data_IF_318152542945
#
_entry.id   IF_318152542945
#
_cell.length_a   1.000
_cell.length_b   1.000
_cell.length_c   1.000
_cell.angle_alpha   90.00
_cell.angle_beta   90.00
_cell.angle_gamma   90.00
#
_symmetry.space_group_name_H-M   'P 1'
#
loop_
_entity.id
_entity.type
_entity.pdbx_description
1 polymer ?
#
# COMPACT_ATOMS: atom_id res chain seq x y z
N UNK A 1 -0.69 -12.19 -14.02
CA UNK A 1 -1.04 -10.63 -13.60
C UNK A 1 0.10 -10.11 -12.69
N UNK A 2 0.73 -9.35 -13.11
CA UNK A 2 1.69 -8.61 -11.88
C UNK A 2 1.48 -6.91 -12.32
N UNK A 3 2.28 -6.67 -10.96
CA UNK A 3 2.98 -4.79 -11.45
C UNK A 3 4.62 -5.34 -12.02
N UNK A 4 4.70 -4.46 -12.33
CA UNK A 4 6.26 -4.09 -12.47
C UNK A 4 6.98 -2.65 -12.01
N UNK A 5 7.64 -2.54 -11.31
CA UNK A 5 8.08 -1.32 -10.08
C UNK A 5 9.79 -1.86 -10.59
N UNK A 6 10.44 -1.44 -11.06
CA UNK A 6 11.73 -2.06 -11.38
C UNK A 6 12.75 -0.22 -10.31
N UNK A 7 11.58 0.26 -9.84
CA UNK A 7 12.13 1.39 -9.25
C UNK A 7 11.06 2.55 -8.67
N UNK A 8 11.28 2.74 -6.87
CA UNK A 8 10.16 3.61 -6.20
C UNK A 8 9.46 4.54 -7.05
N UNK A 9 9.91 5.25 -7.59
CA UNK A 9 9.42 5.95 -8.68
C UNK A 9 8.65 5.59 -9.87
N UNK A 10 6.75 6.17 -9.61
CA UNK A 10 5.76 5.42 -10.35
C UNK A 10 6.52 5.85 -11.92
N UNK A 11 6.53 7.11 -12.19
CA UNK A 11 7.08 7.72 -13.43
C UNK A 11 8.46 7.11 -14.29
N UNK A 12 9.54 6.65 -12.97
CA UNK A 12 10.88 6.41 -13.30
C UNK A 12 10.15 4.74 -13.62
N UNK A 13 9.38 3.90 -13.07
CA UNK A 13 9.33 2.90 -13.23
C UNK A 13 8.49 2.75 -14.48
N UNK A 14 7.65 3.29 -14.75
CA UNK A 14 6.77 3.47 -16.29
C UNK A 14 8.14 3.78 -17.45
N UNK A 15 8.99 4.41 -17.60
CA UNK A 15 9.59 4.95 -18.15
C UNK A 15 10.73 3.66 -18.72
N UNK A 16 11.31 2.95 -17.51
CA UNK A 16 12.07 1.78 -17.10
C UNK A 16 11.29 0.44 -18.42
N UNK A 17 10.29 0.44 -18.87
CA UNK A 17 9.37 -0.23 -19.27
C UNK A 17 9.50 -0.13 -20.58
N UNK A 18 9.39 -1.61 -21.55
CA UNK A 18 9.57 -2.03 -22.96
C UNK A 18 8.03 -1.75 -23.21
N UNK A 19 7.93 -0.92 -24.23
CA UNK A 19 6.54 -1.11 -25.02
C UNK A 19 5.25 -2.06 -24.76
N UNK A 20 5.75 -3.67 -24.53
CA UNK A 20 4.69 -4.63 -24.29
C UNK A 20 4.49 -4.92 -22.99
N UNK A 21 5.22 -4.54 -22.06
CA UNK A 21 5.33 -4.19 -20.45
C UNK A 21 4.48 -3.27 -20.41
N UNK A 22 4.74 -2.31 -20.83
CA UNK A 22 4.03 -1.00 -20.50
C UNK A 22 2.62 -0.61 -20.55
N UNK A 23 2.44 -1.70 -21.71
CA UNK A 23 0.86 -2.00 -22.82
C UNK A 23 0.36 -2.51 -21.55
N UNK A 24 0.87 -3.82 -21.24
CA UNK A 24 0.31 -4.48 -20.73
C UNK A 24 0.27 -4.05 -18.87
N UNK A 25 1.13 -3.18 -18.49
CA UNK A 25 0.62 -2.64 -17.19
C UNK A 25 -0.54 -2.10 -16.62
N UNK A 26 -0.80 -1.16 -17.82
CA UNK A 26 -2.27 0.05 -18.15
C UNK A 26 -3.35 -1.44 -17.29
N UNK A 27 -3.32 -2.49 -18.54
CA UNK A 27 -4.74 -3.08 -18.45
C UNK A 27 -4.02 -3.74 -16.73
N UNK A 28 -3.14 -4.59 -16.22
CA UNK A 28 -2.88 -5.36 -15.16
C UNK A 28 -3.24 -4.19 -13.80
N UNK A 29 -3.02 -3.28 -13.90
CA UNK A 29 -3.17 -2.48 -12.69
C UNK A 29 -4.98 -2.26 -12.82
N UNK A 30 -5.49 -2.01 -14.01
CA UNK A 30 -7.04 -1.75 -14.01
C UNK A 30 -7.68 -3.37 -13.59
N UNK A 31 -7.24 -3.94 -13.87
CA UNK A 31 -7.70 -5.52 -13.36
C UNK A 31 -7.37 -5.52 -11.70
N UNK A 32 -5.99 -5.46 -11.41
CA UNK A 32 -6.04 -5.45 -9.75
C UNK A 32 -6.75 -4.36 -9.47
N UNK A 33 -7.22 -3.15 -9.19
CA UNK A 33 -8.37 -2.55 -8.98
C UNK A 33 -9.72 -2.96 -8.96
N UNK A 34 -10.19 -3.93 -10.26
CA UNK A 34 -11.36 -4.09 -10.11
C UNK A 34 -11.22 -5.29 -8.84
N UNK A 35 -9.98 -6.34 -8.76
CA UNK A 35 -9.88 -7.17 -7.85
C UNK A 35 -10.29 -7.40 -6.61
N UNK A 36 -9.56 -5.74 -6.43
CA UNK A 36 -9.54 -5.01 -4.70
C UNK A 36 -11.07 -4.67 -4.62
N UNK A 37 -11.78 -4.08 -5.25
CA UNK A 37 -13.30 -3.23 -4.85
C UNK A 37 -13.91 -3.68 -5.88
N UNK A 38 -14.14 -4.50 -6.91
CA UNK A 38 -15.69 -4.84 -7.16
C UNK A 38 -16.19 -6.11 -6.24
N UNK A 39 -17.35 -6.20 -5.85
CA UNK A 39 -17.26 -7.15 -4.94
C UNK A 39 -17.59 -8.53 -5.67
N UNK A 40 -17.87 -8.98 -6.84
CA UNK A 40 -17.86 -10.04 -6.94
C UNK A 40 -16.74 -10.57 -7.98
N UNK A 41 -15.62 -9.69 -8.24
CA UNK A 41 -14.69 -10.04 -8.88
C UNK A 41 -13.52 -10.78 -8.96
N UNK A 42 -13.37 -12.05 -9.47
CA UNK A 42 -12.27 -12.99 -9.25
C UNK A 42 -10.79 -12.64 -8.27
N UNK A 43 -10.21 -13.59 -7.78
CA UNK A 43 -9.22 -13.63 -7.73
C UNK A 43 -8.16 -12.50 -6.57
N UNK A 44 -9.13 -12.57 -5.95
CA UNK A 44 -8.86 -11.04 -4.74
C UNK A 44 -7.66 -11.19 -3.81
N UNK A 45 -7.37 -12.91 -3.88
CA UNK A 45 -6.30 -13.59 -3.09
C UNK A 45 -4.41 -13.61 -3.97
N UNK A 46 -4.85 -13.43 -5.10
CA UNK A 46 -3.68 -13.66 -5.68
C UNK A 46 -2.63 -12.41 -5.35
N UNK A 47 -1.31 -12.95 -5.35
CA UNK A 47 -0.35 -11.91 -4.21
C UNK A 47 -0.23 -9.97 -5.23
N UNK A 48 -0.45 -10.51 -6.59
CA UNK A 48 -0.09 -8.72 -6.69
C UNK A 48 -1.82 -8.30 -6.70
N UNK A 49 -2.73 -9.21 -6.19
CA UNK A 49 -3.79 -8.09 -5.42
C UNK A 49 -3.09 -7.93 -4.27
N UNK A 50 -3.41 -8.83 -3.16
CA UNK A 50 -2.72 -8.14 -1.94
C UNK A 50 -1.96 -7.48 -1.74
N UNK A 51 -0.43 -7.23 -2.37
CA UNK A 51 -0.13 -6.30 -1.90
C UNK A 51 -0.38 -4.74 -2.20
N UNK A 52 -1.68 -4.96 -2.64
CA UNK A 52 -2.06 -3.25 -2.83
C UNK A 52 -2.94 -3.13 -2.01
N UNK A 53 -3.24 -4.24 -1.26
CA UNK A 53 -5.26 -3.79 -0.14
C UNK A 53 -4.43 -3.00 0.34
N UNK A 54 -5.28 -1.61 0.57
CA UNK A 54 -5.50 -0.68 1.48
C UNK A 54 -4.38 0.79 1.04
N UNK A 55 -4.02 0.61 -0.44
CA UNK A 55 -3.31 1.69 -1.44
C UNK A 55 -3.90 1.64 -2.67
N UNK A 56 -5.41 1.81 -2.59
CA UNK A 56 -5.58 2.16 -4.22
C UNK A 56 -5.64 3.65 -4.75
N UNK A 57 -5.38 4.75 -4.08
CA UNK A 57 -4.65 5.53 -4.67
C UNK A 57 -3.18 5.87 -4.88
N UNK A 58 -2.55 4.38 -4.99
CA UNK A 58 -1.15 4.58 -5.10
C UNK A 58 -1.03 3.87 -6.40
N UNK A 59 -1.96 2.41 -6.15
CA UNK A 59 -2.39 1.81 -7.75
C UNK A 59 -2.93 1.93 -8.88
N UNK A 60 -3.91 3.80 -8.54
CA UNK A 60 -4.11 4.52 -9.14
C UNK A 60 -3.00 5.55 -10.49
N UNK A 61 -2.58 5.92 -8.65
CA UNK A 61 -1.31 6.32 -8.98
C UNK A 61 0.20 6.16 -10.18
N UNK A 62 -0.10 5.21 -9.70
CA UNK A 62 0.96 3.86 -10.94
C UNK A 62 0.79 3.66 -12.04
N UNK A 63 -0.71 3.36 -12.09
CA UNK A 63 -1.45 2.86 -13.29
C UNK A 63 -1.72 4.55 -14.24
N UNK A 64 -1.80 5.98 -13.72
CA UNK A 64 -1.58 7.18 -14.65
C UNK A 64 -0.01 7.21 -15.00
N UNK A 65 0.88 6.75 -14.18
CA UNK A 65 1.85 7.10 -14.67
C UNK A 65 2.33 6.35 -15.97
N UNK A 66 1.79 4.91 -15.65
CA UNK A 66 2.17 3.99 -16.74
C UNK A 66 1.07 4.16 -18.22
N UNK A 67 -0.07 4.77 -18.09
CA UNK A 67 -0.60 5.56 -19.30
C UNK A 67 -0.56 6.99 -19.77
N UNK A 68 0.30 7.75 -18.83
CA UNK A 68 0.80 8.82 -19.49
C UNK A 68 2.12 8.62 -20.23
N UNK A 69 3.30 7.92 -19.68
CA UNK A 69 4.55 7.26 -20.49
C UNK A 69 3.91 6.59 -21.83
N UNK A 70 2.84 5.57 -21.53
CA UNK A 70 2.39 5.13 -23.04
C UNK A 70 1.74 6.24 -23.72
N UNK A 71 0.81 7.00 -23.37
CA UNK A 71 0.65 8.29 -24.30
C UNK A 71 1.78 9.58 -24.89
N UNK A 72 3.02 9.25 -24.09
CA UNK A 72 4.12 10.39 -24.51
C UNK A 72 4.72 9.80 -25.29
N UNK A 73 4.77 8.18 -25.06
CA UNK A 73 5.55 7.46 -26.82
C UNK A 73 4.13 7.70 -27.95
N UNK A 74 3.35 8.59 -27.75
CA UNK A 74 2.63 8.62 -28.89
C UNK A 74 1.86 7.55 -29.54
N UNK A 75 1.55 6.48 -28.40
CA UNK A 75 -0.12 5.60 -28.38
C UNK A 75 -1.15 5.92 -28.20
N UNK A 76 -2.06 5.85 -28.51
CA UNK A 76 -3.60 6.02 -27.94
C UNK A 76 -3.57 5.15 -26.56
N UNK A 77 -4.55 6.08 -25.72
CA UNK A 77 -4.76 5.84 -23.75
C UNK A 77 -6.63 5.86 -23.84
N UNK A 78 -7.03 5.35 -23.11
CA UNK A 78 -8.08 5.29 -22.91
C UNK A 78 -8.57 4.72 -21.60
N UNK A 79 -7.38 4.15 -21.10
CA UNK A 79 -7.74 3.45 -19.51
C UNK A 79 -7.10 4.89 -18.00
N UNK A 80 -6.80 5.94 -18.57
CA UNK A 80 -6.31 6.67 -17.74
C UNK A 80 -7.88 7.43 -17.24
N UNK A 81 -9.13 7.56 -17.82
CA UNK A 81 -10.35 7.79 -17.32
C UNK A 81 -10.80 7.09 -16.31
N UNK A 82 -10.37 5.75 -16.76
CA UNK A 82 -11.78 4.32 -15.99
C UNK A 82 -10.40 4.19 -14.80
N UNK A 83 -9.28 4.48 -14.50
CA UNK A 83 -8.48 4.48 -13.31
C UNK A 83 -8.92 5.59 -11.86
N UNK A 84 -8.99 6.61 -12.78
CA UNK A 84 -9.61 8.01 -11.93
C UNK A 84 -10.97 7.59 -11.25
N UNK A 85 -11.33 6.79 -11.87
CA UNK A 85 -13.31 6.31 -11.14
C UNK A 85 -13.10 5.87 -9.68
N UNK A 86 -12.36 5.41 -9.64
CA UNK A 86 -11.69 4.48 -8.21
C UNK A 86 -11.17 5.32 -7.40
N UNK A 87 -10.65 6.99 -7.93
CA UNK A 87 -10.26 7.77 -6.54
C UNK A 87 -11.43 8.74 -6.34
N UNK A 88 -12.62 8.69 -7.38
CA UNK A 88 -13.77 10.12 -7.47
C UNK A 88 -13.35 11.00 -8.44
N UNK A 89 -12.47 10.30 -9.35
CA UNK A 89 -11.93 11.30 -10.48
C UNK A 89 -10.97 12.35 -10.31
N UNK A 90 -10.58 11.83 -9.06
CA UNK A 90 -9.17 13.01 -8.63
C UNK A 90 -8.06 11.78 -9.21
N UNK A 91 -7.11 12.87 -9.63
CA UNK A 91 -5.71 12.34 -10.15
C UNK A 91 -5.17 12.48 -9.05
N UNK A 92 -4.28 11.11 -8.38
CA UNK A 92 -3.54 11.21 -7.06
C UNK A 92 -2.03 11.88 -7.14
N UNK A 93 -1.80 12.97 -6.42
CA UNK A 93 -0.51 13.39 -6.04
C UNK A 93 0.24 12.45 -5.10
N UNK A 94 1.54 12.19 -5.58
CA UNK A 94 2.23 10.79 -5.44
C UNK A 94 2.87 11.87 -4.18
N UNK A 95 3.39 12.77 -4.15
CA UNK A 95 4.12 13.33 -3.08
C UNK A 95 2.76 13.60 -1.58
N UNK A 96 1.61 14.09 -2.13
CA UNK A 96 0.67 13.97 -1.00
C UNK A 96 0.22 12.75 -0.88
N UNK A 97 0.44 11.93 -1.19
CA UNK A 97 0.07 10.35 -0.88
C UNK A 97 1.57 10.19 0.40
N UNK A 98 2.63 10.33 0.03
CA UNK A 98 3.55 10.38 1.02
C UNK A 98 2.98 11.36 2.15
N UNK A 99 2.97 12.48 1.84
CA UNK A 99 2.89 13.30 3.13
C UNK A 99 1.73 12.75 3.85
N UNK A 100 0.39 12.13 3.24
CA UNK A 100 -0.16 11.65 3.80
C UNK A 100 -0.13 9.95 4.76
N UNK A 101 0.93 9.49 4.16
CA UNK A 101 1.17 8.17 5.07
C UNK A 101 0.38 7.07 4.24
N UNK A 102 -0.04 7.25 2.60
CA UNK A 102 -0.55 6.63 1.70
C UNK A 102 0.30 5.92 0.34
N UNK A 103 1.38 5.69 0.62
CA UNK A 103 1.96 5.09 -0.01
C UNK A 103 2.45 3.78 0.69
N UNK A 104 2.83 2.21 -0.01
CA UNK A 104 2.68 1.40 0.57
C UNK A 104 3.87 1.28 0.89
N UNK A 105 3.87 0.46 2.52
CA UNK A 105 5.03 0.27 3.45
C UNK A 105 6.49 -0.49 2.75
N UNK A 106 5.97 -1.22 1.64
CA UNK A 106 7.51 -2.03 0.64
C UNK A 106 7.32 -1.32 -0.50
N UNK A 107 7.12 0.32 -0.78
CA UNK A 107 7.70 0.90 -2.13
C UNK A 107 8.75 1.79 -1.35
N UNK A 108 10.37 1.43 -2.53
CA UNK A 108 11.56 1.61 -2.21
C UNK A 108 11.91 0.61 -1.25
N UNK A 109 11.72 -0.48 -1.02
CA UNK A 109 12.26 -2.11 -0.57
C UNK A 109 13.15 -2.35 -1.66
N UNK A 110 14.28 -2.87 -1.55
CA UNK A 110 15.22 -3.31 -2.19
C UNK A 110 15.20 -4.50 -3.17
N UNK A 111 14.80 -5.23 -2.03
CA UNK A 111 14.38 -6.65 -2.64
C UNK A 111 13.14 -6.67 -3.67
N UNK A 112 12.18 -5.98 -2.80
CA UNK A 112 11.30 -6.26 -3.97
C UNK A 112 11.43 -5.41 -5.59
N UNK A 113 11.96 -4.31 -5.09
CA UNK A 113 12.44 -3.41 -6.70
C UNK A 113 13.67 -4.45 -7.42
N UNK A 114 14.57 -5.06 -6.78
CA UNK A 114 15.69 -6.19 -7.83
C UNK A 114 14.50 -7.27 -8.14
N UNK A 115 13.49 -7.76 -7.83
CA UNK A 115 12.73 -8.78 -7.94
C UNK A 115 12.20 -8.48 -9.27
N UNK A 116 11.58 -7.27 -9.24
CA UNK A 116 10.82 -6.89 -10.53
C UNK A 116 11.79 -6.72 -11.76
N UNK A 117 13.20 -6.25 -11.33
CA UNK A 117 14.12 -5.88 -12.51
C UNK A 117 14.17 -7.14 -13.06
N UNK A 118 14.86 -8.33 -12.06
CA UNK A 118 15.20 -9.44 -12.83
C UNK A 118 13.61 -10.37 -13.04
N UNK A 119 12.47 -9.89 -12.76
CA UNK A 119 11.71 -10.83 -13.63
C UNK A 119 11.68 -9.80 -15.10
N UNK A 120 11.84 -8.74 -14.96
CA UNK A 120 11.84 -8.05 -16.75
C UNK A 120 12.99 -8.43 -17.59
N UNK A 121 14.43 -8.70 -16.84
CA UNK A 121 15.40 -9.32 -17.67
C UNK A 121 15.07 -10.97 -18.06
N UNK A 122 14.84 -11.41 -17.43
CA UNK A 122 14.30 -12.57 -17.62
C UNK A 122 13.07 -12.76 -18.90
N UNK A 123 12.34 -11.98 -19.00
CA UNK A 123 11.12 -11.80 -19.78
C UNK A 123 11.79 -11.06 -21.17
N UNK A 124 12.86 -10.15 -21.11
CA UNK A 124 13.13 -9.75 -21.85
C UNK A 124 15.16 -9.18 -22.13
N UNK A 125 15.59 -10.46 -22.19
CA UNK A 125 17.21 -10.21 -21.72
C UNK A 125 17.75 -9.09 -22.52
N UNK A 126 17.54 -8.88 -24.02
CA UNK A 126 18.29 -7.78 -24.72
C UNK A 126 17.45 -6.87 -24.67
N UNK A 127 16.23 -6.20 -23.98
CA UNK A 127 15.57 -4.99 -23.73
C UNK A 127 15.96 -4.54 -22.42
N UNK A 128 16.80 -5.21 -21.29
CA UNK A 128 16.99 -4.56 -19.70
C UNK A 128 18.55 -4.87 -19.60
N UNK A 129 18.92 -3.82 -19.08
CA UNK A 129 20.12 -4.05 -18.35
C UNK A 129 21.13 -5.45 -17.50
N UNK A 130 22.02 -5.85 -18.55
CA UNK A 130 22.64 -7.10 -17.59
C UNK A 130 22.67 -7.49 -16.55
N UNK A 131 23.02 -6.63 -15.32
CA UNK A 131 23.04 -6.51 -14.36
C UNK A 131 21.74 -6.64 -13.75
N UNK A 132 20.39 -6.53 -13.98
CA UNK A 132 19.50 -6.89 -13.73
C UNK A 132 18.97 -8.64 -13.30
N UNK A 133 20.01 -9.16 -14.10
CA UNK A 133 19.49 -10.66 -13.98
C UNK A 133 20.42 -11.16 -12.97
N UNK A 134 20.01 -12.12 -11.92
CA UNK A 134 20.17 -13.04 -11.32
C UNK A 134 19.46 -13.87 -10.44
N UNK A 135 20.16 -14.62 -9.67
CA UNK A 135 19.20 -15.75 -9.26
C UNK A 135 18.02 -15.49 -7.79
N UNK A 136 17.54 -14.91 -8.52
CA UNK A 136 16.37 -13.92 -7.12
C UNK A 136 14.89 -14.64 -7.76
N UNK A 137 14.10 -14.61 -6.77
CA UNK A 137 12.76 -15.52 -6.79
C UNK A 137 12.11 -13.64 -7.02
N UNK A 138 11.05 -13.88 -7.68
CA UNK A 138 9.87 -12.92 -7.44
C UNK A 138 9.52 -12.40 -6.18
N UNK A 139 9.40 -10.93 -5.20
CA UNK A 139 9.34 -11.12 -4.23
C UNK A 139 7.45 -10.92 -4.32
N UNK A 140 6.62 -11.17 -3.32
CA UNK A 140 5.36 -10.70 -3.10
C UNK A 140 5.43 -9.68 -1.89
N UNK A 141 5.20 -8.87 -1.44
CA UNK A 141 4.72 -7.82 -0.46
C UNK A 141 3.53 -8.68 -0.09
N UNK A 142 3.19 -8.89 1.49
CA UNK A 142 1.93 -8.60 2.54
C UNK A 142 1.31 -8.29 2.15
N UNK A 143 0.26 -8.04 3.36
CA UNK A 143 -0.29 -7.21 3.49
C UNK A 143 -1.00 -6.80 4.80
N UNK A 144 -1.63 -6.30 5.43
CA UNK A 144 -1.63 -6.29 6.72
C UNK A 144 -3.32 -6.26 6.74
N UNK A 145 -3.72 -5.97 5.49
CA UNK A 145 -5.22 -6.13 5.49
C UNK A 145 -5.61 -8.03 5.02
N UNK A 146 -6.14 -8.74 5.89
CA UNK A 146 -6.36 -10.48 5.47
C UNK A 146 -7.39 -9.96 4.37
N UNK A 147 -8.58 -9.41 4.12
CA UNK A 147 -9.45 -8.81 3.02
C UNK A 147 -9.19 -7.68 3.03
N UNK A 148 -9.65 -7.15 1.42
CA UNK A 148 -9.94 -5.49 0.69
C UNK A 148 -11.47 -5.73 0.48
N UNK A 149 -12.41 -4.84 0.63
CA UNK A 149 -12.49 -3.59 2.23
C UNK A 149 -12.30 -4.24 3.45
N UNK A 150 -11.48 -3.73 4.09
CA UNK A 150 -11.37 -4.16 6.01
C UNK A 150 -12.34 -3.29 6.48
N UNK A 151 -13.87 -4.05 7.01
CA UNK A 151 -14.67 -3.74 7.74
C UNK A 151 -14.19 -2.95 9.37
N UNK A 152 -13.35 -2.09 9.17
CA UNK A 152 -13.21 -1.58 10.50
C UNK A 152 -14.13 -0.74 10.72
N UNK A 153 -14.79 -0.88 12.20
CA UNK A 153 -15.75 0.26 12.99
C UNK A 153 -15.13 1.61 12.70
N UNK A 154 -16.65 2.59 12.81
CA UNK A 154 -16.04 3.77 12.84
C UNK A 154 -15.58 4.41 13.97
N UNK A 155 -15.86 3.80 15.19
CA UNK A 155 -15.32 4.34 16.82
C UNK A 155 -14.16 2.75 17.24
N UNK A 156 -13.95 2.87 18.17
CA UNK A 156 -13.22 2.52 18.55
C UNK A 156 -13.75 1.03 19.70
N UNK A 157 -13.62 0.12 19.58
CA UNK A 157 -14.25 -0.96 20.30
C UNK A 157 -13.40 -1.54 21.61
N UNK A 158 -14.13 -2.15 22.28
CA UNK A 158 -13.39 -2.67 23.54
C UNK A 158 -12.01 -3.70 23.15
N UNK A 159 -10.74 -3.80 23.85
CA UNK A 159 -9.80 -4.78 23.29
C UNK A 159 -10.55 -6.30 23.28
N UNK A 160 -11.77 -6.78 23.91
CA UNK A 160 -11.95 -7.94 23.88
C UNK A 160 -13.16 -8.18 22.73
N UNK A 161 -14.12 -7.14 21.99
CA UNK A 161 -14.54 -7.18 21.04
C UNK A 161 -13.75 -6.86 19.96
N UNK A 162 -12.42 -6.26 20.08
CA UNK A 162 -11.04 -6.35 19.06
C UNK A 162 -10.54 -8.06 18.64
N UNK A 163 -10.32 -8.06 20.21
CA UNK A 163 -9.86 -9.76 19.37
C UNK A 163 -11.18 -10.87 19.03
N UNK A 164 -12.20 -9.97 19.39
CA UNK A 164 -13.27 -11.59 18.86
C UNK A 164 -13.35 -11.19 16.80
N UNK A 165 -13.16 -9.60 16.60
CA UNK A 165 -13.46 -9.42 15.11
C UNK A 165 -12.18 -9.65 14.39
N UNK A 166 -11.03 -9.79 15.38
CA UNK A 166 -9.13 -10.23 14.19
C UNK A 166 -9.90 -11.71 14.09
N UNK A 167 -10.31 -12.63 14.92
CA UNK A 167 -10.72 -13.70 14.70
C UNK A 167 -11.61 -14.51 13.79
N UNK A 168 -12.95 -13.27 13.43
CA UNK A 168 -13.55 -13.55 12.32
C UNK A 168 -12.84 -13.28 11.45
N UNK A 169 -11.66 -12.57 11.18
CA UNK A 169 -10.44 -12.46 9.98
C UNK A 169 -9.31 -13.70 10.21
N UNK A 170 -9.38 -14.59 11.02
CA UNK A 170 -8.15 -15.70 10.44
C UNK A 170 -7.11 -15.36 11.59
N UNK A 171 -7.55 -14.07 12.54
CA UNK A 171 -6.08 -14.21 13.51
C UNK A 171 -6.03 -15.25 14.24
N UNK A 172 -5.03 -16.12 14.29
CA UNK A 172 -4.37 -16.99 15.50
C UNK A 172 -5.43 -16.78 17.12
N UNK A 173 -5.76 -17.93 17.84
CA UNK A 173 -6.39 -17.90 19.02
C UNK A 173 -5.98 -17.65 20.04
N UNK A 174 -4.02 -17.92 19.76
CA UNK A 174 -3.96 -17.71 21.29
C UNK A 174 -3.05 -16.23 21.32
N UNK A 175 -3.23 -15.46 20.14
CA UNK A 175 -2.38 -14.38 19.84
C UNK A 175 -2.75 -13.25 20.79
N UNK A 176 -3.85 -13.08 21.47
CA UNK A 176 -4.21 -12.01 22.85
C UNK A 176 -4.41 -12.66 23.66
N UNK A 177 -4.13 -13.92 24.42
CA UNK A 177 -4.30 -14.70 25.38
C UNK A 177 -4.09 -13.76 26.27
N UNK A 178 -5.15 -14.12 27.79
CA UNK A 178 -5.06 -12.91 28.93
C UNK A 178 -4.11 -12.77 29.47
N UNK A 179 -2.95 -13.56 29.63
CA UNK A 179 -1.48 -13.53 29.98
C UNK A 179 -0.60 -13.57 28.89
N UNK A 180 -0.61 -12.99 27.78
CA UNK A 180 0.33 -12.62 26.69
C UNK A 180 0.19 -11.11 26.84
N UNK A 181 1.93 -11.03 26.39
CA UNK A 181 2.29 -9.33 26.61
C UNK A 181 1.31 -8.45 25.78
N UNK A 182 0.89 -9.02 24.83
CA UNK A 182 0.05 -8.33 23.82
C UNK A 182 -1.16 -8.25 24.10
N UNK A 183 -1.99 -8.77 25.24
CA UNK A 183 -3.66 -8.50 25.79
C UNK A 183 -3.23 -7.34 26.44
N UNK A 184 -2.07 -7.23 27.54
CA UNK A 184 -1.63 -6.23 28.38
C UNK A 184 -1.37 -4.88 27.45
N UNK A 185 -0.52 -4.55 26.33
CA UNK A 185 -0.35 -3.98 25.79
C UNK A 185 -1.97 -3.51 24.55
N UNK A 186 -2.70 -4.19 24.67
CA UNK A 186 -3.42 -3.93 23.69
C UNK A 186 -4.77 -2.78 24.60
N UNK A 187 -4.84 -3.60 25.82
CA UNK A 187 -5.60 -2.79 26.86
C UNK A 187 -5.02 -1.28 27.48
N UNK A 188 -3.73 -1.39 27.57
CA UNK A 188 -2.95 0.20 27.86
C UNK A 188 -3.59 1.18 26.45
N UNK A 189 -3.26 0.82 25.05
CA UNK A 189 -3.48 0.96 23.78
C UNK A 189 -4.81 1.79 23.98
N UNK A 190 -5.95 0.82 24.39
CA UNK A 190 -6.71 1.02 24.43
C UNK A 190 -7.49 2.36 25.79
N UNK A 191 -6.73 2.36 26.68
CA UNK A 191 -6.86 3.64 27.93
C UNK A 191 -5.87 5.06 27.07
N UNK A 192 -5.72 5.19 25.83
CA UNK A 192 -4.62 5.87 25.61
C UNK A 192 -3.23 5.99 25.92
N UNK A 193 -2.84 5.08 26.40
CA UNK A 193 -1.39 4.61 26.93
C UNK A 193 -0.40 4.24 25.97
N UNK A 194 0.83 4.96 26.26
CA UNK A 194 1.87 4.01 25.24
C UNK A 194 2.56 2.67 26.26
N UNK A 195 3.33 2.18 25.16
CA UNK A 195 3.73 0.60 25.72
C UNK A 195 5.38 0.53 24.75
N UNK A 196 5.79 -0.56 25.46
CA UNK A 196 7.15 -0.94 24.45
C UNK A 196 6.96 -2.83 23.96
N UNK A 197 7.06 -3.03 22.82
CA UNK A 197 6.86 -4.43 22.41
C UNK A 197 8.48 -5.19 22.41
N UNK A 198 8.34 -6.29 22.60
CA UNK A 198 9.58 -6.97 22.51
C UNK A 198 10.18 -6.98 21.14
N UNK A 199 9.11 -7.25 19.98
CA UNK A 199 9.52 -7.04 18.19
C UNK A 199 8.51 -6.38 17.79
N UNK A 200 9.10 -5.98 16.60
CA UNK A 200 7.76 -5.04 15.80
C UNK A 200 6.50 -5.82 15.04
N UNK A 201 5.80 -4.89 15.63
CA UNK A 201 4.21 -5.31 15.75
C UNK A 201 3.51 -6.13 14.19
N UNK A 202 3.70 -7.37 14.18
CA UNK A 202 2.77 -8.10 13.30
C UNK A 202 1.73 -7.22 12.76
N UNK A 203 1.11 -7.88 11.37
CA UNK A 203 0.23 -7.12 11.28
C UNK A 203 -1.47 -7.10 12.27
N UNK A 204 -1.39 -8.56 12.85
CA UNK A 204 -2.55 -8.30 13.76
C UNK A 204 -1.83 -7.68 15.06
N UNK A 205 -1.12 -7.32 15.44
CA UNK A 205 -1.21 -6.30 16.39
C UNK A 205 -1.34 -4.32 15.90
N UNK A 206 -1.03 -4.45 14.23
CA UNK A 206 -1.22 -3.56 13.95
C UNK A 206 -3.34 -3.24 13.79
N UNK A 207 -3.58 -4.27 13.62
CA UNK A 207 -5.03 -4.15 13.25
C UNK A 207 -5.83 -4.00 14.76
N UNK A 208 -5.49 -4.79 15.40
CA UNK A 208 -5.55 -4.51 17.15
C UNK A 208 -5.44 -3.55 17.72
N UNK A 209 -4.71 -2.62 17.07
CA UNK A 209 -4.15 -1.25 17.36
C UNK A 209 -5.63 -0.15 16.65
N UNK A 210 -5.14 -0.13 15.31
CA UNK A 210 -6.76 0.68 15.21
C UNK A 210 -7.87 0.63 15.37
N UNK A 211 -8.49 -0.90 15.67
CA UNK A 211 -9.68 -1.43 16.34
C UNK A 211 -9.85 -0.42 17.86
N UNK A 212 -8.69 -0.05 18.41
CA UNK A 212 -9.34 0.32 20.03
C UNK A 212 -8.42 1.98 20.07
N UNK A 213 -8.12 2.19 19.19
CA UNK A 213 -7.81 3.99 19.30
C UNK A 213 -9.13 4.87 17.95
N UNK A 214 -8.85 6.01 18.57
CA UNK A 214 -9.92 6.95 17.88
C UNK A 214 -9.84 7.91 16.78
N UNK A 215 -8.61 6.96 15.95
CA UNK A 215 -7.92 7.77 15.17
C UNK A 215 -6.94 7.16 14.10
N UNK A 216 -6.02 7.54 13.36
CA UNK A 216 -5.20 6.77 12.61
C UNK A 216 -4.23 6.16 13.21
N UNK A 217 -3.54 5.45 12.96
CA UNK A 217 -1.93 4.84 13.42
C UNK A 217 -1.61 5.24 12.65
N UNK A 218 -0.75 6.12 13.07
CA UNK A 218 0.55 6.67 12.17
C UNK A 218 2.27 5.27 12.50
N UNK A 219 2.27 4.54 11.54
CA UNK A 219 3.27 3.71 11.48
C UNK A 219 4.68 4.08 10.95
N UNK A 220 5.42 4.16 11.86
CA UNK A 220 7.21 4.92 11.28
C UNK A 220 8.21 3.57 11.21
N UNK A 221 8.23 3.71 9.72
CA UNK A 221 9.07 2.55 9.56
C UNK A 221 10.90 3.34 9.51
N UNK A 222 11.71 2.65 10.29
CA UNK A 222 13.40 2.92 10.05
C UNK A 222 14.14 2.66 8.87
N UNK A 223 13.43 3.08 7.82
CA UNK A 223 13.40 3.29 6.49
C UNK A 223 13.94 4.53 6.02
N UNK A 224 15.15 4.66 4.80
CA UNK A 224 14.91 5.97 4.05
C UNK A 224 13.69 6.81 3.74
N UNK A 225 13.57 7.84 3.47
CA UNK A 225 12.10 9.18 2.70
C UNK A 225 12.63 8.39 1.18
N UNK A 226 11.72 8.27 0.81
CA UNK A 226 11.39 8.19 -0.60
C UNK A 226 11.69 9.63 -1.32
N UNK A 227 12.29 9.07 -2.65
CA UNK A 227 12.65 10.06 -3.16
C UNK A 227 11.31 10.81 -3.69
N UNK A 228 11.42 12.35 -4.28
CA UNK A 228 10.01 12.55 -4.94
C UNK A 228 9.71 11.93 -6.27
N UNK A 229 8.64 11.81 -7.08
CA UNK A 229 8.36 10.98 -7.78
C UNK A 229 8.81 11.99 -8.76
N UNK A 230 9.32 11.47 -10.00
CA UNK A 230 9.44 12.22 -11.60
C UNK A 230 7.86 12.92 -12.18
N UNK A 231 8.02 13.93 -12.44
CA UNK A 231 6.85 14.61 -12.86
C UNK A 231 6.31 13.75 -14.37
N UNK A 232 4.91 13.50 -14.55
CA UNK A 232 4.38 12.89 -15.50
C UNK A 232 4.81 13.62 -16.86
N UNK A 233 5.11 12.59 -17.79
CA UNK A 233 5.18 13.05 -19.22
C UNK A 233 4.61 14.09 -20.01
N UNK A 234 4.27 15.07 -20.49
CA UNK A 234 3.48 15.78 -21.87
C UNK A 234 2.76 14.42 -22.87
N UNK A 235 1.94 14.60 -22.97
CA UNK A 235 0.90 14.05 -23.55
C UNK A 235 1.91 13.99 -25.26
N UNK A 236 2.07 13.01 -26.44
CA UNK A 236 2.10 12.68 -27.62
C UNK A 236 1.09 13.24 -28.32
N UNK A 237 1.09 13.28 -29.54
CA UNK A 237 -0.13 13.33 -30.44
C UNK A 237 -0.43 11.67 -30.71
N UNK A 238 -1.24 11.26 -31.18
CA UNK A 238 -1.51 9.66 -31.11
C UNK A 238 -1.36 9.58 -32.42
N UNK A 239 -0.69 8.68 -32.54
CA UNK A 239 -0.37 7.74 -33.80
C UNK A 239 -1.20 6.51 -34.25
N UNK A 240 -2.44 7.00 -33.72
CA UNK A 240 -3.67 5.44 -34.16
C UNK A 240 -4.91 5.99 -33.35
N UNK A 241 -5.62 5.15 -33.71
CA UNK A 241 -7.20 5.24 -32.46
C UNK A 241 -7.08 3.61 -31.54
N UNK A 242 -7.72 4.33 -31.06
CA UNK A 242 -8.11 3.33 -29.75
C UNK A 242 -9.00 1.91 -29.73
N UNK A 243 -8.69 0.96 -30.17
CA UNK A 243 -10.01 -0.25 -30.38
C UNK A 243 -11.24 0.03 -29.05
N UNK A 244 -12.84 -0.11 -29.16
CA UNK A 244 -13.29 -0.16 -28.57
C UNK A 244 -13.30 -1.17 -27.38
N UNK A 245 -13.62 -0.78 -26.37
CA UNK A 245 -13.48 -1.99 -25.02
C UNK A 245 -14.08 -2.94 -25.28
N UNK A 246 -13.51 -4.27 -24.57
CA UNK A 246 -13.96 -5.19 -24.49
C UNK A 246 -14.18 -5.36 -23.50
N UNK A 247 -13.91 -4.52 -22.18
CA UNK A 247 -14.06 -4.93 -20.52
C UNK A 247 -15.36 -4.89 -20.51
N UNK A 248 -14.96 -6.21 -19.32
CA UNK A 248 -16.98 -5.55 -18.49
C UNK A 248 -17.26 -4.02 -17.90
N UNK A 249 -18.23 -3.74 -18.26
CA UNK A 249 -18.70 -2.15 -17.64
C UNK A 249 -19.08 -2.64 -16.18
N UNK A 250 -18.71 -1.84 -15.09
CA UNK A 250 -19.17 -2.02 -13.75
C UNK A 250 -20.54 -2.38 -13.95
N UNK A 251 -20.99 -2.94 -12.83
CA UNK A 251 -22.79 -3.06 -11.87
C UNK A 251 -22.66 -1.99 -11.25
N UNK A 252 -23.88 -1.75 -11.15
CA UNK A 252 -24.56 -0.57 -9.69
C UNK A 252 -23.77 -0.92 -8.52
N UNK A 253 -23.56 -2.37 -8.10
CA UNK A 253 -22.91 -2.64 -6.89
C UNK A 253 -21.53 -2.36 -6.92
N UNK A 254 -20.71 -2.85 -8.43
CA UNK A 254 -19.35 -1.98 -8.63
C UNK A 254 -19.25 -0.58 -8.60
N UNK A 255 -20.00 0.02 -9.04
CA UNK A 255 -19.82 1.68 -8.78
C UNK A 255 -20.04 1.81 -7.90
N UNK A 256 -21.25 1.30 -6.59
CA UNK A 256 -21.19 1.64 -4.73
C UNK A 256 -19.61 1.40 -4.48
N UNK A 257 -19.55 0.57 -4.49
CA UNK A 257 -18.27 -0.01 -4.05
C UNK A 257 -16.57 1.17 -4.65
N UNK A 258 -16.87 1.11 -5.91
CA UNK A 258 -15.57 2.49 -6.02
C UNK A 258 -16.06 3.58 -5.40
N UNK A 259 -17.31 4.04 -5.21
CA UNK A 259 -17.84 5.34 -4.70
C UNK A 259 -17.27 5.07 -3.26
N UNK A 260 -17.47 4.29 -2.28
CA UNK A 260 -17.32 3.95 -0.67
C UNK A 260 -15.61 3.97 -1.00
N UNK A 261 -15.03 3.44 -1.72
CA UNK A 261 -13.23 3.09 -1.42
C UNK A 261 -12.90 4.46 -1.88
N UNK A 262 -13.66 5.44 -3.08
CA UNK A 262 -12.92 6.65 -3.35
C UNK A 262 -13.10 8.12 -2.30
N UNK A 263 -14.19 7.77 -1.59
CA UNK A 263 -14.69 8.41 -0.34
C UNK A 263 -13.92 8.09 1.20
N UNK A 264 -13.52 6.83 1.32
CA UNK A 264 -12.71 5.94 2.19
C UNK A 264 -11.27 6.82 3.04
N UNK A 265 -10.91 6.68 4.37
CA UNK A 265 -9.71 7.37 4.45
C UNK A 265 -9.41 6.14 5.57
N UNK A 266 -8.01 5.75 5.16
CA UNK A 266 -6.80 5.09 5.82
C UNK A 266 -7.13 5.58 7.27
N UNK A 267 -7.22 3.94 7.60
CA UNK A 267 -6.92 3.90 9.78
C UNK A 267 -5.54 4.07 9.48
N UNK A 268 -4.36 3.79 8.82
CA UNK A 268 -3.04 3.33 8.66
C UNK A 268 -2.51 4.42 8.02
N UNK A 269 -1.52 5.30 8.35
CA UNK A 269 -0.49 6.08 7.73
C UNK A 269 1.04 5.19 7.77
N UNK A 270 1.39 5.36 6.73
CA UNK A 270 2.41 4.73 6.67
C UNK A 270 4.13 5.31 6.44
N UNK A 271 5.06 5.91 7.12
CA UNK A 271 6.27 7.26 7.38
C UNK A 271 7.32 6.57 7.39
N UNK A 272 8.17 6.99 6.76
CA UNK A 272 9.70 6.63 6.75
C UNK A 272 10.38 7.65 7.49
N UNK A 273 11.49 7.62 7.97
CA UNK A 273 12.56 8.59 8.45
C UNK A 273 12.15 9.99 8.00
N UNK A 274 12.27 11.00 8.58
CA UNK A 274 11.97 12.21 8.06
C UNK A 274 11.12 12.82 7.42
N UNK A 275 9.66 11.96 7.47
CA UNK A 275 8.45 12.19 7.07
C UNK A 275 7.21 12.99 8.67
N UNK A 276 6.51 13.73 8.20
CA UNK A 276 6.02 14.53 9.85
C UNK A 276 4.61 14.24 9.21
N UNK A 277 4.08 13.41 10.32
CA UNK A 277 2.94 13.04 9.87
C UNK A 277 2.00 14.18 10.88
N UNK A 278 0.67 14.27 10.42
CA UNK A 278 -0.18 15.38 10.95
C UNK A 278 -0.75 14.68 12.11
N UNK A 279 -0.04 15.52 13.66
CA UNK A 279 -0.30 15.31 14.84
C UNK A 279 -1.97 15.19 15.58
N UNK A 280 -3.04 16.44 14.37
CA UNK A 280 -3.89 15.78 14.56
C UNK A 280 -4.66 15.09 14.13
N UNK A 281 -4.24 13.70 13.19
CA UNK A 281 -5.24 12.99 12.81
C UNK A 281 -4.55 11.61 13.53
N UNK A 282 -3.24 11.95 13.96
CA UNK A 282 -2.84 10.61 14.65
C UNK A 282 -3.02 10.74 16.24
N UNK A 283 -4.02 9.63 16.47
CA UNK A 283 -4.14 8.47 17.68
C UNK A 283 -3.29 7.49 18.16
N UNK A 284 -2.73 7.44 17.31
CA UNK A 284 -1.46 5.83 17.96
C UNK A 284 -0.08 6.19 17.04
N UNK A 285 0.89 6.16 17.33
CA UNK A 285 2.24 5.87 16.75
C UNK A 285 3.02 4.86 17.38
N UNK A 286 3.28 4.13 16.10
CA UNK A 286 3.58 2.86 16.06
C UNK A 286 5.23 2.82 15.70
N UNK A 287 5.94 2.61 15.74
CA UNK A 287 7.62 2.47 15.55
C UNK A 287 8.67 1.42 15.39
N UNK A 288 9.00 1.05 14.45
CA UNK A 288 10.05 -0.27 14.87
C UNK A 288 11.49 0.02 14.82
N UNK A 289 11.79 1.34 15.54
CA UNK A 289 13.01 1.95 15.90
C UNK A 289 13.22 3.47 15.15
N UNK A 290 12.38 3.54 13.82
CA UNK A 290 12.54 5.19 13.50
C UNK A 290 12.57 6.31 14.49
N UNK A 291 13.45 7.28 14.50
CA UNK A 291 12.79 8.25 15.63
C UNK A 291 11.38 9.37 15.10
N UNK A 292 10.98 9.31 16.00
CA UNK A 292 9.33 10.20 16.50
C UNK A 292 9.84 11.41 16.12
N UNK A 293 9.14 12.21 15.76
CA UNK A 293 9.29 13.83 15.26
C UNK A 293 8.55 14.47 16.79
N UNK A 294 9.26 15.59 17.29
CA UNK A 294 8.65 15.87 18.32
C UNK A 294 7.25 16.40 18.09
N UNK A 295 6.73 16.78 17.19
CA UNK A 295 5.48 16.66 16.68
C UNK A 295 4.26 15.80 17.42
N UNK A 296 4.84 14.84 17.58
CA UNK A 296 4.28 13.49 18.26
C UNK A 296 4.36 13.35 19.64
N UNK A 297 5.09 14.23 19.89
CA UNK A 297 5.24 13.23 21.64
C UNK A 297 4.54 13.10 22.72
N UNK A 298 3.10 14.41 22.51
CA UNK A 298 2.29 13.79 23.06
C UNK A 298 1.17 12.68 22.60
N UNK A 299 1.36 12.16 21.69
CA UNK A 299 0.58 11.14 21.14
C UNK A 299 0.70 10.06 21.66
N UNK A 300 -0.02 9.18 22.22
CA UNK A 300 0.62 7.46 22.62
C UNK A 300 1.76 6.58 21.34
N UNK A 301 2.90 6.28 22.34
CA UNK A 301 3.70 5.34 21.33
C UNK A 301 3.31 3.98 21.57
N UNK A 302 3.77 3.15 20.88
CA UNK A 302 4.16 1.53 20.82
C UNK A 302 5.24 1.73 20.32
N UNK A 303 6.16 1.31 21.16
CA UNK A 303 7.99 1.00 20.51
C UNK A 303 8.58 -0.23 20.04
N UNK A 304 8.87 -0.88 19.17
CA UNK A 304 9.30 -2.01 19.02
C UNK A 304 11.20 -1.81 19.22
N UNK A 305 11.99 -3.09 19.65
CA UNK A 305 13.36 -2.48 19.52
C UNK A 305 13.67 -3.02 18.26
N UNK A 306 14.71 -2.26 18.04
CA UNK A 306 15.59 -2.88 16.77
C UNK A 306 15.70 -4.63 16.75
N UNK A 307 15.46 -4.91 15.26
CA UNK A 307 15.97 -6.35 15.26
C UNK A 307 17.57 -6.58 15.23
N UNK A 308 18.04 -6.77 17.17
CA UNK A 308 19.80 -6.57 16.80
C UNK A 308 19.63 -6.07 18.23
N UNK A 309 18.74 -5.36 19.19
CA UNK A 309 19.01 -4.43 19.88
C UNK A 309 18.62 -5.19 21.18
N UNK A 310 18.84 -6.56 20.93
CA UNK A 310 18.37 -7.58 22.30
C UNK A 310 19.43 -7.69 23.06
N UNK A 311 19.32 -6.55 23.78
CA UNK A 311 20.39 -6.31 25.03
C UNK A 311 20.70 -8.13 25.70
N UNK A 312 21.79 -8.00 25.83
CA UNK A 312 22.36 -8.89 26.61
C UNK A 312 22.19 -8.58 28.14
N UNK A 313 20.96 -9.60 28.57
CA UNK A 313 20.47 -9.14 30.29
C UNK A 313 20.69 -10.16 30.13
#
# INVERSE_FOLDING_TARGET
MQTFLPDPGFSRSARLLDDRRLGKQRVETFQILRALIWPSYGWKNHPAVVMWRGFTPALVAYGVATCREWAARGHADALEAQLLDYTGGARPDVDRLRRAGLLPPWLGDDAVHASHRHALADKGPDLYPAEWRGPIGYVWPGSIHPRWPLPLPPDPVTPSAAVSLLGEWGMPADRFDPGAAEWSTLRRLARGLGDDAPDPPDRWALLACALVVPGRVAVLLDRPALAPDEPLPPPAEPRGSVSGSIARTPTDADVTAMGEEAASSSRFGWFRRGDEPDAADVALVVTDGAPVPDTLASVPILRSARPGERATG
#
